data_IF_081828179907
#
_entry.id   IF_081828179907
#
_cell.length_a   1.000
_cell.length_b   1.000
_cell.length_c   1.000
_cell.angle_alpha   90.00
_cell.angle_beta   90.00
_cell.angle_gamma   90.00
#
_symmetry.space_group_name_H-M   'P 1'
#
loop_
_entity.id
_entity.type
_entity.pdbx_description
1 polymer ?
#
# COMPACT_ATOMS: atom_id res chain seq x y z
N UNK A 1 14.81 -9.65 -53.52
CA UNK A 1 13.85 -9.98 -52.44
C UNK A 1 13.90 -7.91 -52.11
N UNK A 2 12.83 -7.17 -51.85
CA UNK A 2 13.06 -6.21 -51.88
C UNK A 2 12.86 -5.41 -50.45
N UNK A 3 13.40 -4.61 -50.66
CA UNK A 3 14.27 -3.78 -49.14
C UNK A 3 12.82 -2.98 -48.95
N UNK A 4 11.94 -2.97 -49.67
CA UNK A 4 10.97 -2.64 -48.89
C UNK A 4 9.91 -3.46 -48.02
N UNK A 5 10.10 -4.54 -48.34
CA UNK A 5 9.27 -5.84 -47.50
C UNK A 5 10.15 -5.87 -46.29
N UNK A 6 11.47 -5.89 -46.08
CA UNK A 6 12.29 -6.13 -45.03
C UNK A 6 11.96 -5.30 -43.49
N UNK A 7 11.25 -3.52 -43.96
CA UNK A 7 11.34 -2.52 -43.55
C UNK A 7 9.78 -2.82 -42.69
N UNK A 8 9.21 -3.32 -43.47
CA UNK A 8 7.85 -3.37 -43.17
C UNK A 8 7.19 -4.83 -41.75
N UNK A 9 8.26 -5.89 -41.76
CA UNK A 9 8.22 -6.85 -40.90
C UNK A 9 8.99 -6.06 -39.70
N UNK A 10 9.86 -5.11 -40.17
CA UNK A 10 10.41 -5.16 -38.40
C UNK A 10 10.29 -4.17 -37.75
N UNK A 11 8.79 -3.29 -38.96
CA UNK A 11 8.04 -1.98 -37.64
C UNK A 11 7.08 -3.42 -36.77
N UNK A 12 6.23 -3.90 -37.56
CA UNK A 12 5.40 -4.85 -37.06
C UNK A 12 5.78 -5.89 -35.38
N UNK A 13 6.79 -5.71 -35.79
CA UNK A 13 7.57 -6.90 -34.72
C UNK A 13 7.88 -6.34 -33.55
N UNK A 14 8.38 -4.97 -33.37
CA UNK A 14 8.64 -4.07 -32.52
C UNK A 14 7.30 -3.47 -32.14
N UNK A 15 6.14 -3.30 -32.58
CA UNK A 15 5.12 -2.54 -32.63
C UNK A 15 3.97 -3.90 -31.52
N UNK A 16 4.85 -5.16 -31.95
CA UNK A 16 4.23 -6.55 -31.62
C UNK A 16 5.08 -6.58 -29.81
N UNK A 17 5.75 -6.08 -29.43
CA UNK A 17 6.82 -6.17 -28.27
C UNK A 17 6.40 -5.06 -27.45
N UNK A 18 5.79 -4.34 -28.31
CA UNK A 18 5.57 -2.87 -27.14
C UNK A 18 4.04 -3.01 -26.90
N UNK A 19 3.81 -4.14 -26.83
CA UNK A 19 2.30 -4.92 -26.32
C UNK A 19 2.57 -5.47 -25.04
N UNK A 20 3.41 -5.67 -24.18
CA UNK A 20 3.78 -6.59 -23.10
C UNK A 20 4.51 -5.65 -22.20
N UNK A 21 4.37 -4.24 -22.38
CA UNK A 21 5.05 -3.31 -21.21
C UNK A 21 3.53 -3.07 -20.61
N UNK A 22 3.21 -4.10 -19.64
CA UNK A 22 2.65 -3.70 -18.56
C UNK A 22 1.54 -4.54 -17.89
N UNK A 23 1.36 -4.96 -16.56
CA UNK A 23 0.81 -5.30 -15.07
C UNK A 23 1.15 -6.65 -14.60
N UNK A 24 2.39 -6.75 -14.65
CA UNK A 24 3.01 -8.16 -13.91
C UNK A 24 3.42 -7.71 -12.59
N UNK A 25 3.74 -6.49 -12.63
CA UNK A 25 4.28 -5.81 -11.40
C UNK A 25 3.11 -5.67 -9.82
N UNK A 26 1.74 -5.48 -10.29
CA UNK A 26 0.81 -5.36 -9.28
C UNK A 26 0.24 -6.76 -9.17
N UNK A 27 -0.18 -6.72 -7.68
CA UNK A 27 -1.28 -7.96 -7.38
C UNK A 27 -2.81 -8.22 -7.64
N UNK A 28 -3.30 -8.72 -8.37
CA UNK A 28 -4.37 -8.71 -9.00
C UNK A 28 -5.59 -7.99 -7.83
N UNK A 29 -6.56 -7.10 -8.60
CA UNK A 29 -7.49 -6.52 -8.02
C UNK A 29 -7.52 -5.32 -7.61
N UNK A 30 -6.14 -4.86 -7.36
CA UNK A 30 -5.68 -3.49 -6.28
C UNK A 30 -6.68 -2.31 -7.93
N UNK A 31 -6.93 -1.70 -6.88
CA UNK A 31 -7.77 -0.43 -7.22
C UNK A 31 -6.23 0.45 -7.75
N UNK A 32 -6.17 0.84 -8.85
CA UNK A 32 -5.11 1.60 -9.51
C UNK A 32 -5.04 3.05 -9.09
N UNK A 33 -4.10 3.79 -9.05
CA UNK A 33 -3.94 5.22 -8.89
C UNK A 33 -4.74 6.00 -9.86
N UNK A 34 -4.73 5.36 -10.70
CA UNK A 34 -5.74 6.00 -11.67
C UNK A 34 -7.07 5.64 -11.74
N UNK A 35 -7.40 4.78 -11.44
CA UNK A 35 -9.01 4.34 -11.07
C UNK A 35 -9.43 5.29 -9.96
N UNK A 36 -8.89 5.38 -8.75
CA UNK A 36 -9.51 6.21 -7.69
C UNK A 36 -9.43 7.39 -7.87
N UNK A 37 -8.84 7.95 -8.72
CA UNK A 37 -8.62 9.75 -9.12
C UNK A 37 -7.67 10.05 -8.37
N UNK A 38 -6.14 9.52 -7.85
CA UNK A 38 -4.91 10.18 -7.57
C UNK A 38 -4.64 11.48 -8.35
N UNK A 39 -4.20 12.83 -7.45
CA UNK A 39 -3.78 13.41 -8.21
C UNK A 39 -1.89 12.94 -8.20
N UNK A 40 -1.33 13.44 -8.78
CA UNK A 40 0.25 13.36 -9.23
C UNK A 40 0.74 13.32 -8.03
N UNK A 41 1.72 12.62 -7.36
CA UNK A 41 2.77 12.83 -6.22
C UNK A 41 3.74 13.79 -6.81
N UNK A 42 3.96 14.83 -5.65
CA UNK A 42 5.45 15.84 -5.49
C UNK A 42 6.57 15.45 -6.37
N UNK A 43 6.52 13.75 -5.22
CA UNK A 43 7.95 12.92 -5.60
C UNK A 43 7.41 11.98 -5.69
N UNK A 44 8.66 10.93 -5.48
CA UNK A 44 8.85 9.97 -5.03
C UNK A 44 9.97 9.41 -5.04
N UNK A 45 10.34 8.84 -3.84
CA UNK A 45 11.69 8.13 -3.64
C UNK A 45 11.45 6.49 -3.43
N UNK A 46 12.59 5.59 -3.87
CA UNK A 46 12.22 4.32 -3.96
C UNK A 46 12.59 3.78 -3.03
N UNK A 47 12.04 2.40 -2.08
CA UNK A 47 12.40 2.11 -1.26
C UNK A 47 13.34 1.32 -0.97
N UNK A 48 14.61 1.29 -0.12
CA UNK A 48 15.43 0.35 -0.13
C UNK A 48 15.80 -0.39 1.32
N UNK A 49 15.93 -1.63 0.86
CA UNK A 49 15.56 -2.20 -0.17
C UNK A 49 14.29 -2.00 -0.51
N UNK A 50 14.53 -2.91 -2.23
CA UNK A 50 13.05 -2.34 -2.75
C UNK A 50 12.05 -3.26 -2.47
N UNK A 51 12.32 -4.91 -2.11
CA UNK A 51 11.67 -5.80 -1.41
C UNK A 51 11.48 -5.42 -0.21
N UNK A 52 10.13 -4.74 0.32
CA UNK A 52 9.78 -4.48 2.04
C UNK A 52 9.93 -5.60 2.85
N UNK A 53 10.74 -5.20 4.18
CA UNK A 53 11.61 -6.14 5.06
C UNK A 53 10.31 -6.38 6.04
N UNK A 54 9.20 -5.73 6.20
CA UNK A 54 8.12 -5.52 7.26
C UNK A 54 6.82 -4.49 6.91
N UNK A 55 6.12 -5.18 7.57
CA UNK A 55 4.85 -4.78 6.84
C UNK A 55 3.95 -4.03 7.96
N UNK A 56 3.67 -2.99 8.09
CA UNK A 56 3.16 -2.16 9.09
C UNK A 56 1.68 -2.41 8.77
N UNK A 57 0.57 -2.23 9.65
CA UNK A 57 -0.95 -2.39 9.63
C UNK A 57 -1.03 -0.55 10.54
N UNK A 58 -2.29 -0.17 9.90
CA UNK A 58 -2.76 1.06 10.16
C UNK A 58 -4.37 0.98 9.75
N UNK A 59 -4.75 2.32 10.38
CA UNK A 59 -6.25 2.67 10.19
C UNK A 59 -6.35 4.46 10.19
N UNK A 60 -6.94 4.60 9.05
CA UNK A 60 -6.97 6.01 9.25
C UNK A 60 -7.84 6.84 9.94
N UNK A 61 -8.27 6.24 11.15
CA UNK A 61 -8.83 6.93 12.08
C UNK A 61 -9.81 8.54 11.43
N UNK A 62 -11.34 7.85 11.05
CA UNK A 62 -12.40 8.39 10.81
C UNK A 62 -13.44 7.95 10.13
N UNK A 63 -14.22 8.25 8.82
CA UNK A 63 -15.20 7.45 8.81
C UNK A 63 -14.86 5.85 7.46
N UNK A 64 -15.63 5.31 8.02
CA UNK A 64 -15.48 4.32 7.03
C UNK A 64 -16.19 4.64 4.99
N UNK A 65 -15.98 3.40 4.78
CA UNK A 65 -16.45 3.74 3.49
C UNK A 65 -16.69 1.95 2.82
N UNK A 66 -17.88 2.06 2.00
CA UNK A 66 -18.49 0.67 1.47
C UNK A 66 -18.63 0.45 -0.02
N UNK A 67 -18.15 1.03 -0.83
CA UNK A 67 -18.30 1.07 -2.22
C UNK A 67 -17.28 1.63 -2.76
N UNK A 68 -16.45 1.56 -4.26
CA UNK A 68 -15.78 2.08 -4.90
C UNK A 68 -15.53 3.86 -4.76
N UNK A 69 -16.80 4.73 -5.15
CA UNK A 69 -17.46 5.99 -4.80
C UNK A 69 -16.71 5.99 -3.92
N UNK A 70 -17.55 5.82 -3.08
CA UNK A 70 -17.19 6.45 -1.28
C UNK A 70 -15.56 5.81 -0.93
N UNK A 71 -15.10 4.98 -1.02
CA UNK A 71 -14.01 4.94 -0.75
C UNK A 71 -12.71 5.56 -2.12
N UNK A 72 -13.15 5.60 -3.12
CA UNK A 72 -12.04 6.63 -3.72
C UNK A 72 -12.49 8.34 -3.32
N UNK A 73 -13.08 8.41 -2.69
CA UNK A 73 -13.53 10.07 -2.15
C UNK A 73 -12.61 10.03 -1.14
N UNK A 74 -12.27 8.93 0.05
CA UNK A 74 -11.75 9.17 1.02
C UNK A 74 -10.20 8.72 1.00
N UNK A 75 -9.76 8.09 -0.41
CA UNK A 75 -8.90 8.01 -0.71
C UNK A 75 -8.04 9.65 -1.32
N UNK A 76 -8.92 10.08 -2.12
CA UNK A 76 -8.57 11.31 -2.21
C UNK A 76 -8.54 12.35 -1.24
N UNK A 77 -9.31 12.16 -0.34
CA UNK A 77 -9.44 13.16 1.01
C UNK A 77 -8.03 12.82 1.84
N UNK A 78 -7.53 11.92 2.40
CA UNK A 78 -6.56 11.34 2.61
C UNK A 78 -4.97 11.93 1.38
N UNK A 79 -5.32 11.32 0.90
CA UNK A 79 -3.99 12.15 -0.26
C UNK A 79 -3.79 13.44 -0.42
N UNK A 80 -4.70 14.37 -0.38
CA UNK A 80 -5.41 16.07 -0.11
C UNK A 80 -4.56 16.15 1.43
N UNK A 81 -4.89 15.45 2.67
CA UNK A 81 -4.75 15.98 3.79
C UNK A 81 -2.77 15.80 3.96
N UNK A 82 -2.52 14.89 3.46
CA UNK A 82 -1.32 14.25 3.30
C UNK A 82 -0.11 15.10 2.68
N UNK A 83 -0.27 15.89 1.70
CA UNK A 83 0.10 16.71 0.91
C UNK A 83 -0.07 18.10 1.18
N UNK A 84 -1.34 18.28 1.30
CA UNK A 84 -1.73 20.32 1.48
C UNK A 84 -1.18 19.97 3.07
N UNK A 85 -1.30 19.59 3.85
CA UNK A 85 -1.11 19.98 5.58
C UNK A 85 -0.06 19.57 5.86
N UNK A 86 0.22 18.28 5.41
CA UNK A 86 1.44 17.00 6.12
C UNK A 86 2.64 17.74 5.13
N UNK A 87 2.40 18.55 4.22
CA UNK A 87 3.01 19.15 3.17
C UNK A 87 4.24 17.86 2.39
N UNK A 88 3.72 16.57 2.94
CA UNK A 88 4.12 15.10 2.41
C UNK A 88 4.36 14.77 0.78
N UNK A 89 4.94 14.63 0.28
CA UNK A 89 5.26 13.97 -1.46
C UNK A 89 4.09 13.74 -2.21
N UNK A 90 3.33 12.74 -1.11
CA UNK A 90 2.05 11.83 -1.55
C UNK A 90 1.50 11.60 -0.25
N UNK A 91 -0.03 10.43 -0.25
CA UNK A 91 -0.70 9.94 0.55
C UNK A 91 0.33 9.05 1.34
N UNK A 92 0.23 9.13 2.69
CA UNK A 92 1.69 8.72 3.09
C UNK A 92 1.53 6.50 3.29
N UNK A 93 0.58 6.25 3.18
CA UNK A 93 0.71 4.85 3.21
C UNK A 93 0.86 3.93 1.55
N UNK A 94 1.47 2.66 1.56
CA UNK A 94 1.47 2.17 0.45
C UNK A 94 0.56 1.54 -0.11
N UNK A 95 -0.39 1.34 0.68
CA UNK A 95 -1.89 0.83 0.11
C UNK A 95 -2.98 1.28 1.55
N UNK A 96 -4.32 1.22 0.91
CA UNK A 96 -5.38 1.04 1.62
C UNK A 96 -6.43 0.18 1.33
N UNK A 97 -7.41 -0.22 2.53
CA UNK A 97 -8.30 -0.91 2.37
C UNK A 97 -9.66 -0.14 2.62
N UNK A 98 -10.53 -0.37 1.74
CA UNK A 98 -11.68 -0.03 1.83
C UNK A 98 -12.42 -0.70 2.50
N UNK A 99 -14.01 -0.10 3.52
CA UNK A 99 -15.04 -0.99 3.75
C UNK A 99 -15.76 -2.24 2.73
N UNK A 100 -15.27 -1.73 1.23
CA UNK A 100 -15.79 -2.50 0.58
C UNK A 100 -15.15 -3.35 0.08
N UNK A 101 -14.46 -4.28 0.58
CA UNK A 101 -13.26 -5.11 0.54
C UNK A 101 -11.81 -4.71 -0.92
N UNK A 102 -12.03 -3.49 -0.86
CA UNK A 102 -10.70 -3.67 -1.95
C UNK A 102 -10.25 -2.91 -1.43
N UNK A 103 -8.35 -3.43 -2.32
CA UNK A 103 -6.96 -2.94 -2.65
C UNK A 103 -7.14 -1.39 -2.96
N UNK A 104 -6.63 -0.39 -2.52
CA UNK A 104 -6.62 0.52 -3.13
C UNK A 104 -4.54 0.69 -2.67
N UNK A 105 -4.50 1.33 -4.70
CA UNK A 105 -3.03 1.88 -4.50
C UNK A 105 -3.01 2.91 -3.61
N UNK A 106 -1.94 3.36 -2.77
CA UNK A 106 -1.12 4.23 -2.25
C UNK A 106 -0.41 4.80 -3.22
N UNK A 107 0.98 4.60 -2.35
CA UNK A 107 2.12 4.91 -2.67
C UNK A 107 3.06 3.27 -3.74
N UNK A 108 2.27 2.34 -3.28
CA UNK A 108 2.53 1.02 -3.71
C UNK A 108 3.40 0.26 -3.45
N UNK A 109 3.89 -0.69 -3.54
CA UNK A 109 5.38 -1.89 -3.66
C UNK A 109 6.58 -0.70 -3.86
N UNK A 110 7.59 -0.82 -3.10
CA UNK A 110 8.60 -0.44 -3.77
C UNK A 110 9.16 0.81 -3.48
N UNK A 111 8.28 1.53 -3.25
CA UNK A 111 8.38 3.67 -2.90
C UNK A 111 8.08 3.51 -1.44
N UNK A 112 9.07 4.45 -1.00
CA UNK A 112 9.25 5.18 0.23
C UNK A 112 7.93 5.57 0.99
N UNK A 113 7.43 5.03 2.56
CA UNK A 113 6.06 5.95 2.67
C UNK A 113 6.48 6.61 3.35
N UNK A 114 5.63 7.37 4.50
CA UNK A 114 5.80 8.52 5.41
C UNK A 114 4.76 7.82 6.49
N UNK A 115 4.49 7.11 6.59
CA UNK A 115 3.23 6.19 7.62
C UNK A 115 4.39 5.74 8.91
N UNK A 116 5.51 5.64 9.89
CA UNK A 116 6.06 4.56 10.29
C UNK A 116 7.03 5.33 10.59
N UNK A 117 7.60 6.31 11.38
CA UNK A 117 8.54 6.97 11.79
C UNK A 117 9.57 5.86 11.95
N UNK A 118 10.78 5.76 11.77
CA UNK A 118 12.60 5.03 11.95
C UNK A 118 11.86 3.69 10.05
N UNK A 119 10.55 3.61 9.57
CA UNK A 119 10.65 2.22 9.31
C UNK A 119 9.87 2.31 7.57
N UNK A 120 9.84 3.78 7.31
CA UNK A 120 9.40 4.28 5.69
C UNK A 120 10.14 4.03 4.95
N UNK A 121 11.77 3.64 5.13
CA UNK A 121 12.79 3.40 3.78
C UNK A 121 12.53 1.72 3.45
N UNK A 122 12.00 1.35 4.45
CA UNK A 122 12.45 -0.40 4.10
C UNK A 122 11.11 -1.44 4.47
N UNK A 123 10.26 -0.44 4.56
CA UNK A 123 8.75 -1.55 4.92
C UNK A 123 7.40 -0.74 4.33
N UNK A 124 6.72 -1.49 4.18
CA UNK A 124 4.89 -0.50 3.37
C UNK A 124 4.08 -0.70 4.60
N UNK A 125 3.02 0.11 4.10
CA UNK A 125 1.79 0.11 5.36
C UNK A 125 0.56 -0.29 4.35
N UNK A 126 -0.22 -1.15 5.47
CA UNK A 126 -1.66 -1.18 4.70
C UNK A 126 -2.55 -0.64 6.05
N UNK A 127 -3.36 0.63 5.44
CA UNK A 127 -4.04 1.21 6.57
C UNK A 127 -5.86 0.71 5.94
N UNK A 128 -6.07 0.30 7.10
CA UNK A 128 -7.73 0.01 6.55
C UNK A 128 -8.29 1.86 7.08
N UNK A 129 -9.26 1.88 6.09
CA UNK A 129 -10.21 2.97 5.80
C UNK A 129 -11.23 2.95 7.49
N UNK A 130 -11.20 3.56 8.26
CA UNK A 130 -12.26 3.49 9.02
C UNK A 130 -11.28 4.28 10.31
N UNK A 131 -12.16 3.81 11.11
CA UNK A 131 -11.65 3.79 13.10
C UNK A 131 -11.75 2.22 13.04
N UNK A 132 -10.90 1.58 13.74
CA UNK A 132 -11.28 0.00 14.48
C UNK A 132 -10.46 0.03 15.69
N UNK A 133 -10.74 1.08 16.48
CA UNK A 133 -10.87 1.25 18.08
C UNK A 133 -11.47 0.08 19.09
N UNK A 134 -12.52 0.39 19.07
CA UNK A 134 -13.76 -0.59 19.17
C UNK A 134 -14.46 -1.80 18.32
N UNK A 135 -14.36 -1.06 17.17
CA UNK A 135 -15.15 -1.73 16.72
C UNK A 135 -14.17 -3.07 15.05
N UNK A 136 -14.63 -4.11 14.74
CA UNK A 136 -13.65 -5.33 13.94
C UNK A 136 -13.94 -4.65 12.59
N UNK A 137 -12.47 -4.48 12.11
CA UNK A 137 -12.80 -4.16 10.37
C UNK A 137 -13.68 -5.62 9.45
N UNK A 138 -14.62 -5.91 8.75
CA UNK A 138 -15.13 -6.38 8.32
C UNK A 138 -14.25 -7.28 7.75
N UNK A 139 -14.64 -9.45 7.51
CA UNK A 139 -14.14 -10.01 7.06
C UNK A 139 -13.39 -9.83 5.69
N UNK A 140 -14.08 -9.19 4.37
CA UNK A 140 -13.82 -8.59 3.69
C UNK A 140 -12.54 -7.75 3.38
N UNK A 141 -12.08 -6.75 4.48
CA UNK A 141 -11.19 -6.08 4.67
C UNK A 141 -10.07 -7.03 5.01
N UNK A 142 -10.32 -7.60 5.73
CA UNK A 142 -8.98 -8.69 6.77
C UNK A 142 -8.42 -9.45 5.70
N UNK A 143 -9.09 -9.76 4.74
CA UNK A 143 -8.89 -10.95 3.86
C UNK A 143 -8.38 -10.16 2.50
N UNK A 144 -8.54 -9.14 2.13
CA UNK A 144 -7.69 -8.23 1.39
C UNK A 144 -6.27 -8.32 1.76
N UNK A 145 -6.29 -7.90 3.03
CA UNK A 145 -5.07 -7.32 3.54
C UNK A 145 -3.37 -8.74 3.44
N UNK A 146 -4.51 -9.99 4.24
CA UNK A 146 -3.62 -10.95 4.08
C UNK A 146 -3.84 -11.68 2.34
N UNK A 147 -4.45 -11.58 1.83
CA UNK A 147 -4.20 -12.16 0.17
C UNK A 147 -3.17 -10.79 -0.30
N UNK A 148 -3.19 -9.62 -0.07
CA UNK A 148 -2.16 -8.35 -0.59
C UNK A 148 -0.72 -8.91 0.07
N UNK A 149 -0.67 -9.11 1.12
CA UNK A 149 0.55 -9.85 1.70
C UNK A 149 1.20 -10.83 1.22
N UNK A 150 0.21 -11.85 1.07
CA UNK A 150 0.81 -12.96 0.28
C UNK A 150 1.09 -12.86 -1.00
N UNK A 151 0.43 -12.06 -1.69
CA UNK A 151 0.91 -11.81 -3.11
C UNK A 151 1.96 -10.96 -2.83
N UNK A 152 2.30 -10.46 -2.42
CA UNK A 152 3.16 -9.50 -2.09
C UNK A 152 5.08 -10.21 -1.71
N UNK A 153 4.56 -11.27 -0.87
CA UNK A 153 5.80 -12.31 -0.67
C UNK A 153 5.94 -13.50 -1.79
N UNK A 154 4.80 -13.73 -2.68
CA UNK A 154 4.97 -14.69 -3.90
C UNK A 154 5.19 -13.98 -5.51
N UNK A 155 5.36 -12.17 -5.50
CA UNK A 155 5.98 -11.72 -5.92
C UNK A 155 7.22 -11.61 -6.05
N UNK A 156 7.96 -11.63 -4.76
CA UNK A 156 9.52 -11.46 -4.32
C UNK A 156 9.40 -9.33 -3.60
N UNK A 157 8.30 -8.87 -3.41
CA UNK A 157 8.32 -7.15 -3.28
C UNK A 157 8.30 -6.98 -2.03
N UNK A 158 7.74 -8.45 -1.31
CA UNK A 158 7.55 -8.70 0.36
C UNK A 158 8.64 -9.52 0.15
N UNK A 159 9.71 -9.48 1.29
CA UNK A 159 10.64 -10.55 2.32
C UNK A 159 9.70 -11.55 2.23
N UNK A 160 10.08 -12.95 2.31
CA UNK A 160 9.28 -14.35 3.02
C UNK A 160 9.73 -14.21 4.10
N UNK A 161 10.77 -13.97 4.89
CA UNK A 161 10.92 -13.72 6.25
C UNK A 161 10.28 -12.33 6.88
N UNK A 162 9.72 -11.44 6.35
CA UNK A 162 9.08 -10.14 6.71
C UNK A 162 8.41 -10.40 8.16
N UNK A 163 8.65 -9.49 8.97
CA UNK A 163 7.91 -8.94 10.07
C UNK A 163 6.61 -7.91 10.22
N UNK A 164 5.36 -8.47 10.55
CA UNK A 164 4.03 -7.56 10.89
C UNK A 164 3.74 -6.91 12.03
N UNK A 165 3.57 -5.92 11.82
CA UNK A 165 3.47 -5.25 13.12
C UNK A 165 2.15 -4.21 13.02
N UNK A 166 1.56 -3.58 14.16
CA UNK A 166 0.57 -2.83 14.20
C UNK A 166 1.42 -1.02 14.17
N UNK A 167 1.07 -0.12 13.80
CA UNK A 167 1.52 1.64 14.00
C UNK A 167 2.50 1.26 15.66
N UNK A 168 1.38 0.84 16.40
CA UNK A 168 1.65 0.96 18.09
C UNK A 168 3.07 0.48 18.18
N UNK A 169 3.63 -0.49 17.63
CA UNK A 169 4.31 -1.44 17.81
C UNK A 169 6.06 -0.73 17.30
N UNK A 170 6.11 0.73 16.76
CA UNK A 170 7.09 1.05 16.57
C UNK A 170 6.98 2.59 16.85
N UNK A 171 5.88 3.33 17.14
CA UNK A 171 5.67 4.42 17.58
C UNK A 171 4.38 4.58 18.66
N UNK A 172 5.02 6.22 19.03
CA UNK A 172 3.18 6.69 20.47
C UNK A 172 2.42 6.52 19.58
N UNK A 173 1.36 5.88 19.37
CA UNK A 173 -0.06 5.73 19.08
C UNK A 173 -0.79 4.92 18.84
N UNK A 174 -2.15 4.88 19.04
CA UNK A 174 -3.29 4.47 19.36
C UNK A 174 -3.61 3.48 17.91
N UNK A 175 -2.70 3.71 17.18
CA UNK A 175 -3.03 2.62 15.27
C UNK A 175 -2.94 1.55 15.88
N UNK A 176 -3.55 0.76 15.66
CA UNK A 176 -4.25 0.45 14.38
C UNK A 176 -5.88 0.53 14.98
N UNK A 177 -5.84 0.83 15.80
CA UNK A 177 -7.46 0.57 17.33
C UNK A 177 -6.98 -0.73 17.57
N UNK A 178 -7.70 -0.35 18.48
CA UNK A 178 -7.53 -1.95 19.84
C UNK A 178 -8.06 -3.42 19.55
N UNK A 179 -9.32 -2.91 18.17
CA UNK A 179 -10.05 -3.99 17.94
C UNK A 179 -9.39 -4.76 16.43
N UNK A 180 -8.55 -4.05 16.01
CA UNK A 180 -7.89 -4.42 14.83
C UNK A 180 -6.52 -4.75 15.12
N UNK A 181 -6.32 -4.58 15.80
CA UNK A 181 -4.58 -4.63 16.71
C UNK A 181 -4.35 -6.19 17.21
N UNK A 182 -6.22 -5.97 18.18
CA UNK A 182 -6.41 -7.74 18.42
C UNK A 182 -6.19 -8.83 17.50
N UNK A 183 -6.68 -8.69 16.29
CA UNK A 183 -6.85 -9.39 15.40
C UNK A 183 -5.39 -9.62 14.66
N UNK A 184 -4.79 -8.59 14.40
CA UNK A 184 -3.16 -8.81 13.50
C UNK A 184 -1.98 -9.43 14.41
N UNK A 185 -2.22 -9.62 16.27
CA UNK A 185 -1.75 -10.35 16.99
C UNK A 185 -1.32 -11.53 16.94
N UNK A 186 -2.73 -12.57 15.96
CA UNK A 186 -2.70 -13.79 15.68
C UNK A 186 -2.19 -14.14 14.32
N UNK A 187 -1.88 -13.23 13.37
CA UNK A 187 -1.62 -13.55 12.13
C UNK A 187 -0.10 -13.76 11.94
N UNK A 188 0.36 -14.57 10.77
CA UNK A 188 1.48 -15.33 10.48
C UNK A 188 2.78 -13.85 10.41
N UNK A 189 3.83 -14.15 11.35
CA UNK A 189 4.67 -13.41 11.63
C UNK A 189 4.24 -11.75 12.05
N UNK A 190 3.32 -11.46 13.20
CA UNK A 190 3.64 -11.01 13.65
C UNK A 190 4.59 -10.62 14.61
N UNK A 191 4.77 -9.54 14.84
CA UNK A 191 6.35 -8.97 15.09
C UNK A 191 6.36 -8.52 16.19
N UNK A 192 5.28 -8.55 17.55
CA UNK A 192 5.88 -7.59 18.44
C UNK A 192 5.84 -6.30 18.55
N UNK A 193 6.38 -5.53 19.59
CA UNK A 193 7.18 -4.44 19.34
C UNK A 193 8.43 -4.05 18.75
N UNK A 194 8.40 -3.25 17.64
CA UNK A 194 9.79 -3.03 16.75
C UNK A 194 11.20 -2.83 17.47
N UNK A 195 12.02 -3.53 16.51
CA UNK A 195 13.39 -2.86 17.31
C UNK A 195 13.83 -1.80 18.06
N UNK A 196 13.16 -0.46 16.25
CA UNK A 196 13.30 0.89 16.88
C UNK A 196 11.93 0.97 17.33
N UNK A 197 11.86 2.14 18.34
CA UNK A 197 10.62 2.44 19.06
C UNK A 197 10.98 3.81 19.07
N UNK A 198 10.12 4.88 17.79
CA UNK A 198 10.20 5.82 18.52
C UNK A 198 9.13 6.77 18.75
N UNK A 199 8.94 7.84 19.37
CA UNK A 199 7.69 9.13 19.98
C UNK A 199 8.76 10.48 19.81
N UNK A 200 8.12 10.95 19.00
CA UNK A 200 8.66 12.14 18.47
C UNK A 200 7.37 12.62 19.67
N UNK A 201 7.58 13.55 20.00
CA UNK A 201 6.80 14.90 20.54
C UNK A 201 6.20 15.07 19.74
N UNK A 202 4.89 15.46 19.35
CA UNK A 202 4.13 16.76 18.55
C UNK A 202 4.96 17.55 18.33
#
# INVERSE_FOLDING_TARGET
MDRKAVAVLAVLVIMLSALLEGTDAQCPGVVSRKKWGARRPRARSPMRPKQAQRVFIHHTTGPGCHNLATCSRLMRSHQNYHMNNNRWPDIGYSFLIGGDGRVYEGRGFGVEGAHTIGYNKNAIAISFIGDFSKKKPNAKMLKAAQNLIACGVKKGLIKKGYRLHGHRDANCTSCPGNALYAIIKKWPRYGGKAPKFICRGR
#
